data_IF_869959469575
#
_entry.id   IF_869959469575
#
_cell.length_a   1.000
_cell.length_b   1.000
_cell.length_c   1.000
_cell.angle_alpha   90.00
_cell.angle_beta   90.00
_cell.angle_gamma   90.00
#
_symmetry.space_group_name_H-M   'P 1'
#
loop_
_entity.id
_entity.type
_entity.pdbx_description
1 polymer ?
#
# COMPACT_ATOMS: atom_id res chain seq x y z
N UNK A 1 -22.99 -2.43 -38.98
CA UNK A 1 -22.68 -3.88 -39.04
C UNK A 1 -23.66 -4.22 -38.08
N UNK A 2 -24.41 -5.35 -38.63
CA UNK A 2 -25.40 -6.24 -38.56
C UNK A 2 -24.76 -7.57 -37.15
N UNK A 3 -24.83 -6.99 -35.82
CA UNK A 3 -24.29 -7.93 -34.75
C UNK A 3 -25.02 -9.48 -35.03
N UNK A 4 -24.23 -10.46 -34.58
CA UNK A 4 -24.55 -11.53 -35.23
C UNK A 4 -25.60 -12.08 -33.23
N UNK A 5 -26.37 -12.56 -33.20
CA UNK A 5 -27.17 -12.68 -32.00
C UNK A 5 -27.22 -13.94 -32.80
N UNK A 6 -27.23 -15.26 -31.40
CA UNK A 6 -27.59 -16.19 -32.08
C UNK A 6 -29.24 -16.59 -31.81
N UNK A 7 -29.61 -17.50 -32.64
CA UNK A 7 -30.92 -17.70 -33.16
C UNK A 7 -31.37 -17.96 -31.73
N UNK A 8 -31.41 -18.63 -30.89
CA UNK A 8 -32.09 -19.21 -28.83
C UNK A 8 -31.84 -17.67 -28.59
N UNK A 9 -31.27 -16.56 -28.41
CA UNK A 9 -31.35 -15.13 -28.16
C UNK A 9 -32.45 -14.24 -28.95
N UNK A 10 -32.37 -14.68 -29.95
CA UNK A 10 -33.24 -13.73 -31.06
C UNK A 10 -34.65 -14.12 -30.72
N UNK A 11 -35.09 -15.58 -30.63
CA UNK A 11 -36.65 -16.14 -30.24
C UNK A 11 -36.62 -16.03 -28.49
N UNK A 12 -35.65 -16.05 -27.54
CA UNK A 12 -35.74 -15.39 -26.32
C UNK A 12 -36.13 -13.57 -26.57
N UNK A 13 -35.73 -13.33 -26.35
CA UNK A 13 -35.85 -11.78 -27.03
C UNK A 13 -37.47 -11.41 -27.45
N UNK A 14 -37.78 -12.24 -28.68
CA UNK A 14 -39.09 -11.82 -29.37
C UNK A 14 -40.77 -12.48 -28.51
N UNK A 15 -40.42 -13.48 -27.64
CA UNK A 15 -40.93 -13.48 -26.58
C UNK A 15 -41.15 -13.04 -25.09
N UNK A 16 -39.57 -12.36 -24.77
CA UNK A 16 -39.82 -11.32 -23.71
C UNK A 16 -40.69 -9.92 -24.36
N UNK A 17 -40.32 -10.20 -25.64
CA UNK A 17 -40.81 -8.70 -26.15
C UNK A 17 -42.66 -8.68 -26.44
N UNK A 18 -42.76 -9.68 -27.17
CA UNK A 18 -44.40 -10.38 -26.71
C UNK A 18 -45.28 -10.14 -25.11
N UNK A 19 -44.46 -11.07 -24.46
CA UNK A 19 -44.99 -11.12 -23.36
C UNK A 19 -45.20 -9.24 -22.59
N UNK A 20 -44.59 -9.05 -22.55
CA UNK A 20 -44.52 -6.87 -22.33
C UNK A 20 -45.44 -6.30 -23.01
N UNK A 21 -45.63 -6.88 -24.52
CA UNK A 21 -46.19 -5.98 -25.58
C UNK A 21 -45.67 -5.04 -26.03
N UNK A 22 -44.18 -5.08 -25.77
CA UNK A 22 -43.67 -3.77 -26.92
C UNK A 22 -42.65 -4.27 -27.78
N UNK A 23 -42.54 -3.32 -28.58
CA UNK A 23 -41.57 -3.83 -29.78
C UNK A 23 -40.04 -4.38 -29.39
N UNK A 24 -39.46 -5.25 -29.93
CA UNK A 24 -37.97 -5.69 -28.99
C UNK A 24 -36.95 -4.95 -29.01
N UNK A 25 -36.62 -3.97 -30.23
CA UNK A 25 -35.80 -2.45 -30.19
C UNK A 25 -36.44 -1.85 -29.02
N UNK A 26 -37.07 -1.85 -28.82
CA UNK A 26 -37.11 -0.91 -27.45
C UNK A 26 -37.33 -1.49 -26.05
N UNK A 27 -37.62 -3.26 -25.83
CA UNK A 27 -36.98 -3.77 -25.15
C UNK A 27 -35.56 -4.08 -24.50
N UNK A 28 -35.03 -4.34 -26.31
CA UNK A 28 -33.19 -4.23 -26.33
C UNK A 28 -32.93 -3.17 -25.35
N UNK A 29 -33.22 -1.58 -26.09
CA UNK A 29 -33.14 -0.41 -25.73
C UNK A 29 -32.72 -0.42 -24.10
N UNK A 30 -34.16 -0.12 -23.64
CA UNK A 30 -34.67 -0.25 -22.19
C UNK A 30 -33.70 -1.54 -21.56
N UNK A 31 -33.46 -2.59 -21.95
CA UNK A 31 -32.37 -3.83 -20.69
C UNK A 31 -30.76 -3.17 -21.12
N UNK A 32 -30.60 -2.58 -22.45
CA UNK A 32 -29.23 -1.65 -22.31
C UNK A 32 -29.25 -0.46 -21.33
N UNK A 33 -30.01 0.42 -21.45
CA UNK A 33 -29.94 1.83 -20.51
C UNK A 33 -30.13 0.91 -19.22
N UNK A 34 -30.67 0.14 -18.88
CA UNK A 34 -30.51 -0.35 -17.55
C UNK A 34 -29.27 -1.22 -16.76
N UNK A 35 -28.64 -1.79 -17.57
CA UNK A 35 -27.61 -2.64 -17.80
C UNK A 35 -26.50 -1.73 -17.34
N UNK A 36 -26.85 -0.51 -18.29
CA UNK A 36 -25.44 0.54 -18.17
C UNK A 36 -25.77 1.54 -16.85
N UNK A 37 -26.54 2.01 -16.25
CA UNK A 37 -27.15 2.46 -15.31
C UNK A 37 -27.17 1.64 -13.76
N UNK A 38 -26.99 0.45 -14.13
CA UNK A 38 -26.33 -0.63 -13.13
C UNK A 38 -24.41 -0.58 -13.07
N UNK A 39 -24.13 -0.58 -13.79
CA UNK A 39 -22.86 -0.23 -14.39
C UNK A 39 -22.19 1.37 -13.62
N UNK A 40 -22.49 1.97 -14.20
CA UNK A 40 -22.50 2.90 -13.50
C UNK A 40 -22.27 3.28 -11.71
N UNK A 41 -23.96 2.76 -11.12
CA UNK A 41 -23.55 2.74 -10.18
C UNK A 41 -23.06 2.00 -9.16
N UNK A 42 -22.79 0.68 -9.93
CA UNK A 42 -21.31 0.01 -9.29
C UNK A 42 -20.20 0.34 -9.54
N UNK A 43 -19.70 1.00 -10.34
CA UNK A 43 -18.57 2.00 -10.54
C UNK A 43 -18.51 3.13 -9.38
N UNK A 44 -19.68 3.53 -9.31
CA UNK A 44 -19.86 4.31 -8.28
C UNK A 44 -19.50 4.34 -6.83
N UNK A 45 -20.48 2.90 -6.65
CA UNK A 45 -19.70 2.55 -5.24
C UNK A 45 -18.89 1.73 -4.82
N UNK A 46 -17.89 1.03 -6.14
CA UNK A 46 -16.52 0.41 -5.62
C UNK A 46 -15.83 1.50 -5.59
N UNK A 47 -15.94 3.21 -6.41
CA UNK A 47 -14.94 4.11 -5.83
C UNK A 47 -15.25 4.98 -4.67
N UNK A 48 -15.79 4.92 -3.83
CA UNK A 48 -16.62 5.05 -3.02
C UNK A 48 -16.05 4.62 -1.92
N UNK A 49 -16.01 2.92 -1.87
CA UNK A 49 -15.72 2.20 -1.02
C UNK A 49 -14.36 2.24 -0.82
N UNK A 50 -13.24 2.18 -2.51
CA UNK A 50 -12.21 2.44 -2.43
C UNK A 50 -11.70 4.18 -1.31
N UNK A 51 -12.00 5.13 -1.69
CA UNK A 51 -12.10 6.48 -0.96
C UNK A 51 -12.17 6.17 0.63
N UNK A 52 -13.21 5.31 1.21
CA UNK A 52 -13.20 5.13 2.21
C UNK A 52 -12.17 3.99 3.64
N UNK A 53 -11.64 2.95 2.10
CA UNK A 53 -10.77 2.26 2.56
C UNK A 53 -9.67 2.79 2.24
N UNK A 54 -9.57 3.64 1.47
CA UNK A 54 -7.75 4.83 1.70
C UNK A 54 -8.32 5.53 2.71
N UNK A 55 -9.33 6.44 2.82
CA UNK A 55 -9.30 7.35 3.89
C UNK A 55 -9.18 6.24 5.46
N UNK A 56 -9.92 5.15 5.70
CA UNK A 56 -9.21 4.64 7.04
C UNK A 56 -8.17 4.03 7.27
N UNK A 57 -7.47 3.61 6.08
CA UNK A 57 -6.08 3.50 5.93
C UNK A 57 -5.16 4.92 6.36
N UNK A 58 -5.33 5.75 6.04
CA UNK A 58 -4.75 6.84 6.54
C UNK A 58 -5.46 7.50 7.85
N UNK A 59 -6.24 7.11 7.88
CA UNK A 59 -6.66 7.31 9.29
C UNK A 59 -6.08 6.51 10.83
N UNK A 60 -5.78 5.09 10.00
CA UNK A 60 -5.26 4.23 10.99
C UNK A 60 -3.65 4.27 11.19
N UNK A 61 -2.91 5.05 9.98
CA UNK A 61 -1.83 5.56 9.91
C UNK A 61 -1.58 6.78 11.30
N UNK A 62 -2.50 7.55 11.07
CA UNK A 62 -2.56 9.27 11.90
C UNK A 62 -3.03 8.24 13.68
N UNK A 63 -3.55 7.05 13.28
CA UNK A 63 -3.77 6.83 14.86
C UNK A 63 -2.25 6.19 15.54
N UNK A 64 -1.68 5.17 14.43
CA UNK A 64 -0.51 5.07 15.17
C UNK A 64 0.75 6.03 15.56
N UNK A 65 0.77 7.18 15.34
CA UNK A 65 1.68 8.08 14.92
C UNK A 65 1.77 8.83 16.71
N UNK A 66 0.64 8.30 17.40
CA UNK A 66 -0.11 8.81 19.08
C UNK A 66 1.04 7.81 19.94
N UNK A 67 0.41 6.63 19.42
CA UNK A 67 0.95 5.29 20.41
C UNK A 67 2.23 4.96 20.61
N UNK A 68 3.25 5.03 19.48
CA UNK A 68 4.52 4.75 19.00
C UNK A 68 5.70 5.77 19.52
N UNK A 69 5.17 6.99 19.55
CA UNK A 69 6.16 7.83 20.58
C UNK A 69 6.13 7.63 21.77
N UNK A 70 5.14 7.06 22.37
CA UNK A 70 5.27 7.02 23.89
C UNK A 70 5.64 5.47 23.84
N UNK A 71 5.85 4.50 23.38
CA UNK A 71 6.85 3.37 23.33
C UNK A 71 8.56 3.30 23.27
N UNK A 72 8.42 4.03 22.20
CA UNK A 72 10.31 4.38 21.77
C UNK A 72 10.16 5.29 23.05
N UNK A 73 9.69 6.36 23.50
CA UNK A 73 10.07 7.15 24.69
C UNK A 73 10.42 6.27 25.49
N UNK A 74 9.71 5.74 26.19
CA UNK A 74 9.96 4.74 27.47
C UNK A 74 11.10 3.53 27.16
N UNK A 75 10.83 3.23 26.00
CA UNK A 75 12.40 2.18 25.79
C UNK A 75 13.14 2.56 25.67
N UNK A 76 13.67 3.89 25.26
CA UNK A 76 14.69 4.61 25.26
C UNK A 76 14.73 5.44 26.33
N UNK A 77 14.16 5.69 27.36
CA UNK A 77 14.43 6.42 29.01
C UNK A 77 14.98 4.89 29.32
N UNK A 78 14.33 4.04 28.82
CA UNK A 78 15.03 2.60 29.84
C UNK A 78 15.97 2.07 29.32
N UNK A 79 16.32 2.49 28.12
CA UNK A 79 17.92 2.24 27.52
C UNK A 79 19.16 3.16 27.77
N UNK A 80 18.72 4.67 28.08
CA UNK A 80 19.66 5.71 28.80
C UNK A 80 19.78 5.14 30.37
N UNK A 81 18.92 4.54 30.67
CA UNK A 81 19.46 4.04 32.27
C UNK A 81 20.43 2.74 31.89
N UNK A 82 20.54 1.92 30.94
CA UNK A 82 21.70 0.97 30.99
C UNK A 82 22.68 1.27 30.32
N UNK A 83 22.54 1.95 29.31
CA UNK A 83 24.10 2.69 28.27
C UNK A 83 24.91 3.88 29.33
N UNK A 84 24.08 4.13 30.74
CA UNK A 84 24.98 5.01 31.55
C UNK A 84 26.27 3.91 32.18
N UNK A 85 25.30 2.64 32.34
CA UNK A 85 26.75 1.77 33.27
C UNK A 85 27.97 1.35 32.02
N UNK A 86 27.38 1.62 30.88
CA UNK A 86 28.63 1.76 30.07
C UNK A 86 29.51 2.48 29.59
N UNK A 87 29.03 3.34 29.36
CA UNK A 87 29.68 4.87 29.07
C UNK A 87 31.16 5.16 29.98
N UNK A 88 31.76 4.42 30.09
CA UNK A 88 33.30 4.52 30.88
C UNK A 88 34.11 3.84 29.81
N UNK A 89 33.73 4.07 28.50
CA UNK A 89 35.55 4.58 27.24
C UNK A 89 34.99 5.32 26.32
N UNK A 90 36.42 5.42 26.06
CA UNK A 90 36.34 6.71 24.91
C UNK A 90 36.06 6.50 23.32
N UNK A 91 35.37 7.18 23.23
CA UNK A 91 34.73 7.73 21.84
C UNK A 91 35.86 8.37 20.82
N UNK A 92 36.56 8.21 19.80
CA UNK A 92 36.12 9.02 18.61
C UNK A 92 35.76 8.66 16.77
N UNK A 93 35.51 9.70 16.20
CA UNK A 93 35.60 9.86 14.79
C UNK A 93 34.96 9.04 13.42
N UNK A 94 33.46 8.72 14.21
CA UNK A 94 32.10 8.28 12.90
C UNK A 94 31.36 9.04 11.88
N UNK A 95 31.58 10.20 12.55
CA UNK A 95 30.45 11.64 11.97
C UNK A 95 30.35 11.82 10.51
N UNK A 96 31.43 11.83 10.31
CA UNK A 96 31.77 12.46 9.08
C UNK A 96 31.56 11.64 7.39
N UNK A 97 31.90 10.26 7.73
CA UNK A 97 31.75 8.95 6.39
C UNK A 97 30.27 8.84 6.10
N UNK A 98 29.49 9.27 7.11
CA UNK A 98 27.64 8.75 7.05
C UNK A 98 26.86 9.32 6.07
N UNK A 99 27.34 10.15 5.09
CA UNK A 99 26.38 10.62 3.98
C UNK A 99 26.85 10.22 2.67
N UNK A 100 27.77 9.82 2.50
CA UNK A 100 28.34 9.34 1.30
C UNK A 100 27.88 7.72 0.79
N UNK A 101 27.88 7.14 2.10
CA UNK A 101 27.47 5.82 1.87
C UNK A 101 25.71 5.38 1.53
N UNK A 102 25.14 6.84 1.62
CA UNK A 102 23.63 6.81 1.55
C UNK A 102 23.31 6.18 -0.39
N UNK A 103 23.93 6.26 -0.71
CA UNK A 103 23.34 6.17 -2.19
C UNK A 103 23.25 5.41 -2.78
N UNK A 104 21.41 4.84 -3.60
CA UNK A 104 21.28 3.72 -3.45
C UNK A 104 20.86 3.45 -4.80
N UNK A 105 21.94 3.45 -6.12
CA UNK A 105 21.52 4.12 -7.40
C UNK A 105 20.58 3.08 -8.36
N UNK A 106 20.93 1.79 -7.72
CA UNK A 106 20.12 0.70 -8.45
C UNK A 106 18.88 0.02 -7.87
N UNK A 107 18.34 1.09 -7.23
CA UNK A 107 17.16 0.87 -6.48
C UNK A 107 16.21 1.49 -6.88
N UNK A 108 15.26 1.12 -7.10
CA UNK A 108 14.20 2.08 -8.45
C UNK A 108 12.89 2.93 -7.84
N UNK A 109 12.66 1.87 -6.64
CA UNK A 109 11.69 2.19 -5.39
C UNK A 109 11.83 1.48 -4.29
N UNK A 110 10.80 2.37 -3.15
CA UNK A 110 10.69 1.57 -2.04
C UNK A 110 9.08 1.17 -2.14
N UNK A 111 8.96 0.06 -1.07
CA UNK A 111 7.83 -0.41 -1.03
C UNK A 111 7.58 -0.47 0.98
N UNK A 112 6.63 0.52 1.31
CA UNK A 112 6.25 0.16 2.48
C UNK A 112 5.82 -1.12 3.05
N UNK A 113 6.47 -1.76 4.32
CA UNK A 113 6.10 -2.76 5.00
C UNK A 113 6.40 -3.10 6.38
N UNK A 114 6.15 -4.34 7.05
CA UNK A 114 6.07 -4.40 8.88
C UNK A 114 7.19 -6.07 8.80
N UNK A 115 8.25 -5.52 9.53
CA UNK A 115 9.04 -6.17 9.67
C UNK A 115 8.39 -8.16 10.47
N UNK A 116 8.70 -9.03 9.74
CA UNK A 116 8.35 -10.21 10.52
C UNK A 116 10.03 -11.08 11.11
N UNK A 117 10.57 -10.58 10.82
CA UNK A 117 12.00 -11.03 11.04
C UNK A 117 12.89 -9.97 12.13
N UNK A 118 14.00 -9.93 12.40
CA UNK A 118 14.55 -8.84 12.80
C UNK A 118 16.14 -8.78 11.38
N UNK A 119 15.85 -7.18 10.85
CA UNK A 119 16.96 -6.92 10.02
C UNK A 119 17.60 -5.57 9.80
N UNK A 120 18.39 -5.34 9.69
CA UNK A 120 19.69 -4.68 9.26
C UNK A 120 18.88 -3.43 8.40
N UNK A 121 19.50 -2.14 8.95
CA UNK A 121 18.76 -1.35 8.04
C UNK A 121 20.26 -0.46 7.54
N UNK A 122 20.36 -0.78 5.81
CA UNK A 122 20.94 0.05 4.83
C UNK A 122 21.83 0.66 5.50
N UNK A 123 21.17 1.44 5.51
CA UNK A 123 21.39 3.60 5.18
C UNK A 123 22.03 3.57 7.08
N UNK A 124 21.79 2.70 7.88
CA UNK A 124 22.53 3.10 9.12
C UNK A 124 22.70 2.17 10.00
N UNK A 125 22.49 0.97 9.42
CA UNK A 125 22.73 -0.22 10.51
C UNK A 125 22.05 -0.74 11.64
N UNK A 126 20.83 0.34 11.79
CA UNK A 126 19.86 0.06 12.88
C UNK A 126 18.94 -0.96 12.95
N UNK A 127 18.99 -2.10 13.66
CA UNK A 127 18.52 -3.44 13.82
C UNK A 127 16.92 -2.92 14.05
N UNK A 128 16.20 -3.23 13.01
CA UNK A 128 15.18 -3.64 12.62
C UNK A 128 14.03 -4.90 13.67
N UNK A 129 13.31 -4.80 14.23
CA UNK A 129 12.59 -5.86 15.16
C UNK A 129 11.60 -6.54 14.50
N UNK A 130 10.59 -7.56 15.10
CA UNK A 130 9.70 -8.24 14.46
C UNK A 130 8.86 -7.15 14.84
N UNK A 131 7.74 -6.30 13.86
CA UNK A 131 6.63 -5.04 14.26
C UNK A 131 7.24 -3.63 13.65
N UNK A 132 8.47 -4.07 13.43
CA UNK A 132 9.07 -2.58 13.19
C UNK A 132 8.83 -2.31 11.64
N UNK A 133 8.21 -0.93 11.29
CA UNK A 133 7.71 -0.39 10.07
C UNK A 133 9.43 -0.28 9.35
N UNK A 134 9.34 -0.55 8.19
CA UNK A 134 10.08 -0.78 7.48
C UNK A 134 9.70 -0.66 6.15
N UNK A 135 11.11 -0.50 4.84
CA UNK A 135 11.04 0.09 3.65
C UNK A 135 11.43 -1.24 2.62
N UNK A 136 11.08 -1.95 1.98
CA UNK A 136 12.23 -2.97 0.96
C UNK A 136 12.13 -2.66 -0.53
N UNK A 137 13.58 -2.04 -0.89
CA UNK A 137 14.31 -1.89 -2.13
C UNK A 137 13.52 -3.06 -3.42
N UNK A 138 13.15 -2.24 -3.87
CA UNK A 138 12.41 -2.73 -5.24
C UNK A 138 12.94 -2.30 -6.90
N UNK A 139 13.64 -3.28 -7.19
CA UNK A 139 14.91 -3.12 -8.37
C UNK A 139 16.09 -3.16 -7.59
N UNK A 140 17.36 -3.31 -8.32
CA UNK A 140 18.60 -3.84 -7.99
C UNK A 140 18.77 -4.88 -8.86
N UNK A 141 20.41 -5.04 -8.99
CA UNK A 141 21.60 -5.84 -8.96
C UNK A 141 21.79 -6.37 -8.42
N UNK A 142 21.76 -5.78 -6.71
CA UNK A 142 22.51 -6.43 -5.18
C UNK A 142 21.42 -8.00 -5.46
N UNK A 143 22.75 -9.09 -4.79
CA UNK A 143 22.15 -10.14 -4.11
C UNK A 143 21.31 -9.73 -2.94
N UNK A 144 19.73 -10.07 -2.91
CA UNK A 144 19.19 -10.06 -1.78
C UNK A 144 18.19 -9.03 -1.15
N UNK A 145 17.24 -8.94 -0.13
CA UNK A 145 16.55 -8.41 -0.07
C UNK A 145 17.72 -6.65 0.97
N UNK A 146 17.37 -5.35 0.35
CA UNK A 146 17.84 -3.99 1.02
C UNK A 146 16.36 -3.61 1.88
N UNK A 147 16.56 -3.30 3.20
CA UNK A 147 15.38 -2.93 4.04
C UNK A 147 16.08 -1.15 4.68
N UNK A 148 15.20 -0.04 4.76
CA UNK A 148 15.77 0.95 5.09
C UNK A 148 14.66 1.31 6.22
N UNK A 149 15.04 1.94 7.55
CA UNK A 149 13.96 2.30 8.49
C UNK A 149 13.21 3.54 8.10
N UNK A 150 12.41 3.68 8.58
CA UNK A 150 11.54 5.14 8.37
C UNK A 150 12.47 6.55 8.38
N UNK A 151 13.46 6.76 9.50
CA UNK A 151 14.43 7.90 9.42
C UNK A 151 15.40 8.05 8.09
N UNK A 152 15.78 6.72 7.86
CA UNK A 152 16.69 6.39 6.70
C UNK A 152 15.81 7.17 5.04
N UNK A 153 14.77 7.02 5.19
CA UNK A 153 13.80 6.84 3.56
C UNK A 153 13.65 8.63 4.01
N UNK A 154 13.14 8.96 4.82
CA UNK A 154 13.20 10.72 4.84
C UNK A 154 14.30 11.59 4.72
N UNK A 155 15.84 10.78 4.99
CA UNK A 155 17.26 11.12 4.96
C UNK A 155 17.45 11.07 3.33
N UNK A 156 16.96 10.52 2.27
CA UNK A 156 17.60 10.21 1.10
C UNK A 156 17.26 11.30 0.26
#
# INVERSE_FOLDING_TARGET
MHTRISEDLDEALQDAARRLRVPVSNLVRNVLEDVFDVVEAVTENVGDFVEDVVEEAQHLGRRWEGRFRERTAEARARRVEVDRDEARAPAPRAAASRSAEREFPDVAAWQPLVMNTAQECAGCGRQMRRGDDAYLAVGGTRPGPLFLCQPCLQDL
#
